data_IF_283823899880
#
_entry.id   IF_283823899880
#
_cell.length_a   1.000
_cell.length_b   1.000
_cell.length_c   1.000
_cell.angle_alpha   90.00
_cell.angle_beta   90.00
_cell.angle_gamma   90.00
#
_symmetry.space_group_name_H-M   'P 1'
#
loop_
_entity.id
_entity.type
_entity.pdbx_description
1 polymer ?
#
# COMPACT_ATOMS: atom_id res chain seq x y z
N UNK A 1 -12.23 13.72 26.71
CA UNK A 1 -12.09 12.65 26.46
C UNK A 1 -10.91 12.20 25.87
N UNK A 2 -9.78 11.44 26.68
CA UNK A 2 -9.27 11.26 25.12
C UNK A 2 -9.07 9.91 24.23
N UNK A 3 -9.50 10.97 23.32
CA UNK A 3 -9.95 10.42 21.80
C UNK A 3 -8.94 9.38 20.88
N UNK A 4 -7.43 9.45 21.29
CA UNK A 4 -6.45 8.87 21.24
C UNK A 4 -6.57 7.39 21.49
N UNK A 5 -6.04 6.48 20.36
CA UNK A 5 -6.05 4.93 20.57
C UNK A 5 -4.62 4.42 20.48
N UNK A 6 -4.12 4.25 21.99
CA UNK A 6 -2.92 3.90 22.30
C UNK A 6 -2.12 2.57 22.05
N UNK A 7 -3.06 1.47 22.01
CA UNK A 7 -3.00 0.44 22.21
C UNK A 7 -3.91 -0.65 21.67
N UNK A 8 -3.70 -1.92 21.57
CA UNK A 8 -3.54 -2.69 20.36
C UNK A 8 -5.18 -3.05 20.60
N UNK A 9 -5.16 -3.32 22.20
CA UNK A 9 -6.67 -4.11 22.62
C UNK A 9 -7.88 -2.89 22.43
N UNK A 10 -7.69 -1.62 22.56
CA UNK A 10 -8.25 -0.30 22.16
C UNK A 10 -8.43 -0.40 20.98
N UNK A 11 -7.45 -0.93 19.98
CA UNK A 11 -7.83 -0.45 18.44
C UNK A 11 -8.40 -1.51 18.10
N UNK A 12 -8.27 -2.88 18.43
CA UNK A 12 -9.32 -4.24 18.47
C UNK A 12 -10.54 -3.92 18.67
N UNK A 13 -11.22 -3.27 19.40
CA UNK A 13 -12.66 -2.89 20.17
C UNK A 13 -12.73 -2.22 18.67
N UNK A 14 -12.30 -1.22 18.32
CA UNK A 14 -13.12 -0.72 17.60
C UNK A 14 -13.34 -1.79 16.11
N UNK A 15 -11.89 -1.67 15.40
CA UNK A 15 -11.82 -2.61 14.23
C UNK A 15 -12.51 -3.88 14.04
N UNK A 16 -12.24 -4.51 15.20
CA UNK A 16 -12.65 -6.00 15.22
C UNK A 16 -11.12 -7.38 15.50
N UNK A 17 -11.49 -7.51 15.57
CA UNK A 17 -10.38 -8.86 15.86
C UNK A 17 -9.64 -9.38 14.26
N UNK A 18 -8.56 -9.86 14.19
CA UNK A 18 -8.43 -10.14 13.04
C UNK A 18 -8.52 -11.91 13.13
N UNK A 19 -9.37 -12.03 11.82
CA UNK A 19 -10.05 -13.78 11.28
C UNK A 19 -8.41 -14.54 11.29
N UNK A 20 -8.27 -15.17 12.19
CA UNK A 20 -6.74 -15.89 12.31
C UNK A 20 -7.31 -17.18 11.32
N UNK A 21 -5.61 -17.62 10.51
CA UNK A 21 -4.41 -17.17 10.73
C UNK A 21 -4.42 -15.98 9.79
N UNK A 22 -3.44 -14.65 10.31
CA UNK A 22 -3.23 -13.31 9.98
C UNK A 22 -2.65 -13.51 8.22
N UNK A 23 -1.71 -14.35 8.38
CA UNK A 23 -0.17 -14.56 7.26
C UNK A 23 -0.96 -15.30 6.41
N UNK A 24 -2.10 -16.04 6.48
CA UNK A 24 -2.39 -17.70 5.63
C UNK A 24 -2.16 -17.44 3.76
N UNK A 25 -1.63 -15.98 3.67
CA UNK A 25 -1.97 -15.93 1.64
C UNK A 25 -0.01 -15.23 1.82
N UNK A 26 0.55 -15.30 3.20
CA UNK A 26 1.60 -14.28 3.13
C UNK A 26 2.82 -15.75 2.74
N UNK A 27 3.86 -15.63 1.64
CA UNK A 27 4.79 -16.24 1.03
C UNK A 27 6.26 -15.93 1.70
N UNK A 28 7.31 -16.44 1.69
CA UNK A 28 8.54 -15.96 1.82
C UNK A 28 9.78 -15.75 0.80
N UNK A 29 9.17 -15.92 -0.55
CA UNK A 29 9.39 -15.81 -1.92
C UNK A 29 8.58 -15.66 -2.56
N UNK A 30 9.43 -15.54 -3.67
CA UNK A 30 8.92 -15.33 -5.30
C UNK A 30 7.98 -16.49 -5.84
N UNK A 31 7.17 -17.05 -5.91
CA UNK A 31 6.65 -18.36 -6.76
C UNK A 31 5.89 -17.30 -8.18
N UNK A 32 5.73 -18.53 -9.07
CA UNK A 32 5.67 -18.13 -10.59
C UNK A 32 4.22 -17.08 -10.59
N UNK A 33 3.34 -17.08 -10.11
CA UNK A 33 2.28 -15.70 -10.21
C UNK A 33 3.06 -14.71 -9.60
N UNK A 34 3.78 -14.60 -8.82
CA UNK A 34 5.09 -13.32 -7.95
C UNK A 34 5.79 -12.85 -9.29
N UNK A 35 6.38 -13.76 -9.96
CA UNK A 35 7.24 -13.39 -11.21
C UNK A 35 6.39 -12.85 -12.68
N UNK A 36 5.32 -13.53 -12.88
CA UNK A 36 4.34 -13.05 -14.19
C UNK A 36 3.70 -11.65 -13.28
N UNK A 37 2.98 -11.24 -12.53
CA UNK A 37 3.19 -9.65 -12.02
C UNK A 37 4.38 -9.22 -12.09
N UNK A 38 5.24 -9.31 -11.43
CA UNK A 38 6.68 -8.19 -11.66
C UNK A 38 6.81 -8.31 -13.18
N UNK A 39 6.91 -9.11 -13.88
CA UNK A 39 7.16 -8.84 -15.85
C UNK A 39 5.67 -8.27 -15.83
N UNK A 40 4.73 -7.97 -15.69
CA UNK A 40 3.96 -7.15 -16.06
C UNK A 40 3.79 -5.58 -15.69
N UNK A 41 4.43 -5.47 -14.77
CA UNK A 41 4.47 -4.27 -13.87
C UNK A 41 5.48 -3.29 -14.36
N UNK A 42 4.96 -2.08 -14.73
CA UNK A 42 5.42 -1.11 -15.07
C UNK A 42 6.08 0.04 -13.88
N UNK A 43 5.34 -0.43 -12.82
CA UNK A 43 5.45 0.57 -11.75
C UNK A 43 5.17 0.41 -9.81
N UNK A 44 5.80 0.45 -9.08
CA UNK A 44 5.68 0.66 -7.41
C UNK A 44 5.77 1.60 -7.13
N UNK A 45 5.19 1.42 -5.54
CA UNK A 45 5.50 1.91 -4.55
C UNK A 45 6.56 1.39 -3.74
N UNK A 46 7.68 1.96 -3.05
CA UNK A 46 8.49 1.35 -2.56
C UNK A 46 8.96 2.64 -0.95
N UNK A 47 9.16 1.90 0.01
CA UNK A 47 9.67 2.12 1.13
C UNK A 47 10.92 1.60 1.93
N UNK A 48 11.70 2.71 2.49
CA UNK A 48 12.70 1.97 3.02
C UNK A 48 13.06 3.03 4.60
N UNK A 49 13.51 2.07 5.35
CA UNK A 49 13.71 2.53 6.61
C UNK A 49 14.35 2.11 7.68
N UNK A 50 14.65 2.52 8.71
CA UNK A 50 15.10 2.10 9.96
C UNK A 50 14.60 2.30 11.13
N UNK A 51 14.56 2.26 12.33
CA UNK A 51 14.64 2.77 13.53
C UNK A 51 14.55 4.05 13.94
N UNK A 52 15.38 4.75 12.88
CA UNK A 52 15.10 6.39 12.91
C UNK A 52 13.93 7.12 11.86
N UNK A 53 13.43 6.20 11.38
CA UNK A 53 12.42 7.02 10.59
C UNK A 53 12.06 5.94 9.08
N UNK A 54 11.21 6.48 8.38
CA UNK A 54 10.92 5.50 7.21
C UNK A 54 10.37 6.47 6.15
N UNK A 55 11.07 6.03 4.77
CA UNK A 55 10.89 7.39 3.28
C UNK A 55 10.15 6.67 2.53
N UNK A 56 9.30 7.19 1.93
CA UNK A 56 8.54 6.64 0.64
C UNK A 56 9.29 7.52 -0.78
N UNK A 57 9.40 6.55 -1.89
CA UNK A 57 9.97 6.65 -3.26
C UNK A 57 8.68 5.69 -4.30
N UNK A 58 9.07 6.04 -5.14
CA UNK A 58 8.31 5.39 -6.45
C UNK A 58 9.62 5.04 -7.87
N UNK A 59 9.22 3.82 -7.99
CA UNK A 59 9.95 3.38 -9.35
C UNK A 59 8.86 3.11 -10.25
N UNK A 60 9.37 3.13 -11.71
CA UNK A 60 8.84 3.45 -12.54
C UNK A 60 9.87 3.16 -14.16
N UNK A 61 9.03 2.27 -15.15
CA UNK A 61 9.84 2.00 -16.33
C UNK A 61 8.70 1.52 -17.34
N UNK A 62 9.31 0.60 -18.38
CA UNK A 62 8.81 -0.27 -19.05
C UNK A 62 8.18 -1.85 -18.21
N UNK A 63 7.34 -2.60 -18.63
CA UNK A 63 6.77 -3.46 -17.75
C UNK A 63 8.15 -4.47 -17.40
N UNK A 64 8.39 -5.02 -16.44
CA UNK A 64 9.05 -5.65 -15.66
C UNK A 64 10.78 -4.92 -15.61
N UNK A 65 10.84 -3.50 -15.33
CA UNK A 65 11.49 -2.87 -15.45
C UNK A 65 12.69 -3.42 -14.30
N UNK A 66 12.28 -4.52 -13.44
CA UNK A 66 12.98 -4.94 -12.34
C UNK A 66 13.97 -6.38 -12.69
N UNK A 67 14.86 -6.29 -12.15
CA UNK A 67 15.78 -8.07 -12.04
C UNK A 67 14.59 -8.88 -10.96
N UNK A 68 14.86 -10.07 -11.53
CA UNK A 68 14.61 -11.19 -10.38
C UNK A 68 15.94 -11.97 -10.10
N UNK A 69 16.84 -11.82 -9.49
CA UNK A 69 18.19 -12.78 -9.23
C UNK A 69 18.01 -14.47 -8.71
N UNK A 70 17.03 -14.71 -8.35
CA UNK A 70 16.68 -15.86 -7.59
C UNK A 70 15.38 -16.12 -6.81
N UNK A 71 14.62 -16.56 -6.19
CA UNK A 71 13.15 -16.49 -5.99
C UNK A 71 12.95 -16.15 -4.33
N UNK A 72 13.93 -15.34 -3.97
CA UNK A 72 14.11 -14.54 -2.59
C UNK A 72 15.05 -13.36 -3.02
N UNK A 73 15.32 -13.02 -4.12
CA UNK A 73 15.97 -11.54 -4.50
C UNK A 73 15.37 -11.03 -5.72
N UNK A 74 15.44 -9.64 -5.39
CA UNK A 74 15.16 -8.78 -6.65
C UNK A 74 16.29 -7.47 -6.98
N UNK A 75 16.85 -7.44 -7.61
CA UNK A 75 17.50 -5.98 -8.10
C UNK A 75 16.31 -4.55 -8.96
N UNK A 76 16.74 -3.76 -8.34
CA UNK A 76 15.93 -2.84 -8.46
C UNK A 76 17.06 -1.45 -9.45
N UNK A 77 16.70 -1.18 -10.82
CA UNK A 77 17.66 -0.28 -11.05
C UNK A 77 17.36 1.66 -10.20
N UNK A 78 18.81 1.80 -9.67
CA UNK A 78 18.44 3.22 -9.35
C UNK A 78 18.01 4.34 -10.11
N UNK A 79 18.36 4.33 -11.84
CA UNK A 79 17.89 5.30 -12.65
C UNK A 79 16.56 5.39 -13.08
N UNK A 80 16.05 4.08 -12.16
CA UNK A 80 14.32 4.08 -12.73
C UNK A 80 13.42 4.79 -11.24
N UNK A 81 14.00 4.98 -10.02
CA UNK A 81 13.73 5.48 -8.93
C UNK A 81 14.06 7.10 -8.85
N UNK A 82 12.84 7.54 -8.07
CA UNK A 82 12.31 8.75 -7.92
C UNK A 82 13.28 9.41 -6.91
N UNK A 83 14.04 8.59 -6.06
CA UNK A 83 15.04 8.43 -4.70
C UNK A 83 15.84 8.04 -4.49
N UNK A 84 16.83 7.43 -5.68
CA UNK A 84 17.64 6.39 -5.36
C UNK A 84 18.71 6.44 -4.16
N UNK A 85 18.39 7.38 -3.74
CA UNK A 85 19.42 7.92 -2.63
C UNK A 85 19.09 7.49 -1.37
N UNK A 86 17.93 7.41 -1.10
CA UNK A 86 16.75 6.97 0.16
C UNK A 86 17.41 5.68 0.61
N UNK A 87 17.70 4.57 -0.10
CA UNK A 87 18.17 3.27 0.60
C UNK A 87 19.64 2.77 0.87
N UNK A 88 19.60 2.40 2.14
CA UNK A 88 20.75 1.82 2.78
C UNK A 88 21.12 0.59 3.14
N UNK A 89 22.22 -0.07 3.08
CA UNK A 89 22.25 -2.06 3.05
C UNK A 89 21.53 -1.57 4.66
N UNK A 90 20.82 -2.92 4.89
CA UNK A 90 20.48 -3.44 6.34
C UNK A 90 19.03 -2.59 6.62
N UNK A 91 18.23 -1.73 5.59
CA UNK A 91 17.31 -1.15 5.95
C UNK A 91 15.94 -1.67 5.96
N UNK A 92 15.12 -1.52 5.97
CA UNK A 92 13.74 -2.43 6.08
C UNK A 92 12.85 -2.22 4.52
N UNK A 93 12.32 -2.73 3.54
CA UNK A 93 11.87 -2.42 2.41
C UNK A 93 10.83 -2.94 2.43
N UNK A 94 9.38 -2.29 2.05
CA UNK A 94 8.32 -2.28 1.94
C UNK A 94 7.84 -1.88 -0.06
N UNK A 95 7.21 -2.96 -0.29
CA UNK A 95 6.77 -2.78 -1.95
C UNK A 95 5.38 -2.88 -2.22
N UNK A 96 4.77 -1.90 -3.35
CA UNK A 96 3.77 -2.64 -3.89
C UNK A 96 3.82 -2.11 -5.19
N UNK A 97 3.91 -3.52 -6.11
CA UNK A 97 3.64 -3.23 -7.57
C UNK A 97 2.04 -3.16 -8.32
N UNK A 98 2.60 -2.65 -9.61
CA UNK A 98 1.11 -1.93 -9.84
C UNK A 98 1.19 -2.79 -11.45
N UNK A 99 -0.49 -3.27 -11.53
CA UNK A 99 -0.44 -3.48 -13.19
C UNK A 99 -1.35 -2.55 -13.59
N UNK A 100 -1.28 -1.88 -15.00
CA UNK A 100 -2.54 -1.15 -15.06
C UNK A 100 -3.72 -2.03 -15.04
N UNK A 101 -4.41 -1.47 -14.69
CA UNK A 101 -6.35 -1.89 -14.89
C UNK A 101 -6.61 -3.03 -13.75
N UNK A 102 -5.52 -3.68 -13.08
CA UNK A 102 -5.45 -4.36 -11.91
C UNK A 102 -5.39 -3.57 -10.84
N UNK A 103 -6.98 -4.18 -9.80
CA UNK A 103 -7.33 -3.07 -8.49
C UNK A 103 -6.10 -3.62 -7.54
N UNK A 104 -5.88 -5.24 -7.63
CA UNK A 104 -4.99 -5.85 -6.60
C UNK A 104 -3.82 -5.29 -6.62
N UNK A 105 -2.68 -5.57 -5.93
CA UNK A 105 -1.62 -5.13 -6.17
C UNK A 105 -0.52 -6.25 -5.22
N UNK A 106 0.85 -6.75 -6.20
CA UNK A 106 1.49 -7.75 -5.21
C UNK A 106 2.49 -6.82 -4.26
N UNK A 107 2.37 -7.21 -2.80
CA UNK A 107 3.08 -6.79 -1.77
C UNK A 107 4.75 -7.28 -1.66
N UNK A 108 5.39 -6.88 -2.16
CA UNK A 108 6.93 -7.41 -1.52
C UNK A 108 7.62 -6.71 -0.47
N UNK A 109 7.77 -7.38 0.71
CA UNK A 109 8.45 -6.50 1.82
C UNK A 109 10.07 -7.68 2.15
N UNK A 110 11.08 -7.14 2.78
CA UNK A 110 12.04 -7.30 2.68
C UNK A 110 12.99 -6.55 3.34
N UNK A 111 14.46 -6.67 3.20
CA UNK A 111 15.78 -5.54 3.54
C UNK A 111 16.14 -5.34 1.95
N UNK A 112 16.67 -4.23 2.37
CA UNK A 112 17.72 -3.62 1.14
C UNK A 112 19.00 -4.79 1.67
N UNK A 113 19.29 -5.64 0.17
CA UNK A 113 20.37 -6.47 0.95
C UNK A 113 21.82 -5.93 0.33
N UNK A 114 21.84 -4.57 -0.79
CA UNK A 114 23.31 -4.01 -1.11
C UNK A 114 22.44 -2.87 -1.91
N UNK A 115 23.57 -2.23 -1.90
CA UNK A 115 23.72 -0.39 -2.58
C UNK A 115 24.45 -0.43 -3.94
N UNK A 116 24.96 -0.44 -4.98
CA UNK A 116 25.15 -0.37 -5.99
C UNK A 116 25.26 0.93 -6.68
N UNK A 117 26.13 1.39 -7.74
CA UNK A 117 25.66 2.48 -8.47
C UNK A 117 24.94 2.67 -9.39
N UNK A 118 24.62 0.83 -9.75
CA UNK A 118 23.52 0.63 -11.10
C UNK A 118 22.25 0.52 -10.28
N UNK A 119 22.42 -0.23 -9.14
CA UNK A 119 21.25 -1.17 -8.56
C UNK A 119 21.19 -1.34 -6.68
N UNK A 120 19.66 -1.54 -6.45
CA UNK A 120 19.68 -1.60 -5.34
C UNK A 120 18.97 -3.05 -5.07
N UNK A 121 19.76 -3.70 -3.96
CA UNK A 121 19.29 -5.23 -3.72
C UNK A 121 18.46 -5.47 -2.77
N UNK A 122 17.17 -6.21 -2.81
CA UNK A 122 16.28 -6.41 -1.73
C UNK A 122 16.09 -8.04 -1.49
N UNK A 123 16.53 -8.29 -0.44
CA UNK A 123 16.53 -9.64 0.15
C UNK A 123 14.85 -9.68 0.38
N UNK A 124 14.38 -10.40 -0.19
CA UNK A 124 12.85 -11.05 0.31
C UNK A 124 12.18 -11.42 1.27
N UNK A 125 11.52 -11.14 2.11
CA UNK A 125 10.49 -11.47 3.64
C UNK A 125 9.19 -12.01 2.86
N UNK A 126 8.97 -11.06 2.14
CA UNK A 126 7.34 -11.25 2.24
C UNK A 126 6.93 -11.15 1.20
N UNK A 127 5.58 -11.93 0.18
CA UNK A 127 5.36 -11.92 -0.97
C UNK A 127 3.52 -11.91 -0.85
N UNK A 128 2.88 -11.20 -1.44
CA UNK A 128 1.17 -11.45 -1.57
C UNK A 128 1.31 -10.63 -1.92
N UNK A 129 -0.71 -10.93 -2.54
CA UNK A 129 -1.61 -10.08 -2.82
C UNK A 129 -2.08 -8.73 -1.84
N UNK A 130 -2.05 -7.50 -2.41
CA UNK A 130 -3.06 -6.89 -1.63
C UNK A 130 -4.11 -6.73 -2.08
N UNK A 131 -5.37 -6.28 -1.17
CA UNK A 131 -7.00 -6.35 -1.80
C UNK A 131 -7.13 -4.38 -2.60
N UNK A 132 -7.91 -4.92 -3.44
CA UNK A 132 -8.62 -4.01 -4.23
C UNK A 132 -9.22 -2.87 -4.12
N UNK A 133 -9.75 -2.61 -2.72
CA UNK A 133 -10.69 -1.83 -2.09
C UNK A 133 -10.19 0.08 -2.20
N UNK A 134 -8.43 0.09 -2.17
CA UNK A 134 -8.37 1.36 -2.29
C UNK A 134 -8.29 1.66 -3.30
N UNK A 135 -7.68 1.01 -4.58
CA UNK A 135 -8.11 1.18 -5.82
C UNK A 135 -9.27 1.73 -6.46
N UNK A 136 -10.43 0.76 -6.24
CA UNK A 136 -11.40 0.43 -6.50
C UNK A 136 -12.63 1.80 -6.04
N UNK A 137 -11.85 2.70 -4.41
CA UNK A 137 -12.77 3.71 -4.13
C UNK A 137 -12.05 5.20 -4.53
N UNK A 138 -10.42 4.71 -5.09
CA UNK A 138 -9.93 6.08 -5.58
C UNK A 138 -10.37 6.34 -6.88
N UNK A 139 -11.00 5.49 -7.55
CA UNK A 139 -11.17 5.35 -9.34
C UNK A 139 -9.80 5.61 -9.60
N UNK A 140 -8.93 4.56 -9.42
CA UNK A 140 -7.16 4.62 -9.57
C UNK A 140 -7.38 5.03 -11.26
N UNK A 141 -7.36 3.72 -11.80
CA UNK A 141 -7.78 3.07 -12.89
C UNK A 141 -8.16 3.50 -13.78
N UNK A 142 -9.19 4.42 -13.50
CA UNK A 142 -10.62 5.27 -14.37
C UNK A 142 -10.43 6.79 -14.34
N UNK A 143 -9.26 7.33 -14.03
CA UNK A 143 -8.51 8.89 -14.42
C UNK A 143 -8.06 8.71 -15.92
N UNK A 144 -8.57 9.95 -16.50
CA UNK A 144 -7.60 10.37 -17.79
C UNK A 144 -6.56 11.34 -17.39
N UNK A 145 -5.36 11.69 -17.95
CA UNK A 145 -4.17 12.07 -17.97
C UNK A 145 -4.63 13.70 -17.78
N UNK A 146 -3.98 14.33 -16.96
CA UNK A 146 -3.90 15.24 -16.39
C UNK A 146 -2.75 16.37 -17.08
N UNK A 147 -3.11 17.17 -17.84
CA UNK A 147 -1.47 18.09 -18.58
C UNK A 147 -1.21 19.38 -17.49
N UNK A 148 0.19 19.11 -17.60
CA UNK A 148 0.38 19.77 -16.43
C UNK A 148 0.45 19.29 -15.16
N UNK A 149 1.01 20.76 -14.64
CA UNK A 149 0.86 20.90 -12.67
C UNK A 149 -0.88 20.98 -12.08
N UNK A 150 -1.16 19.99 -11.71
CA UNK A 150 -2.74 20.04 -10.99
C UNK A 150 -2.72 21.54 -10.41
N UNK A 151 -2.26 21.98 -9.19
CA UNK A 151 -1.62 23.12 -8.25
C UNK A 151 -0.49 23.03 -7.76
N UNK A 152 -0.03 24.57 -7.44
CA UNK A 152 0.84 24.52 -6.74
C UNK A 152 0.80 24.74 -5.17
N UNK A 153 -0.28 24.74 -5.08
CA UNK A 153 -0.86 24.78 -3.42
C UNK A 153 -1.16 23.33 -2.72
N UNK A 154 -0.08 23.37 -1.80
CA UNK A 154 -0.20 21.87 -0.75
C UNK A 154 -1.76 21.25 0.00
N UNK A 155 -2.23 22.43 0.27
CA UNK A 155 -3.36 22.02 0.90
C UNK A 155 -4.64 21.98 -0.43
N UNK A 156 -4.55 22.45 -1.67
CA UNK A 156 -5.13 22.05 -2.91
C UNK A 156 -4.93 20.78 -3.65
N UNK A 157 -3.60 20.26 -3.17
CA UNK A 157 -3.20 18.92 -3.47
C UNK A 157 -3.75 17.60 -2.78
N UNK A 158 -3.75 18.25 -1.18
CA UNK A 158 -4.24 17.07 -0.31
C UNK A 158 -5.35 17.23 -0.93
N UNK A 159 -6.45 17.97 -1.04
CA UNK A 159 -7.86 18.36 -0.91
C UNK A 159 -8.27 17.04 -2.28
N UNK A 160 -7.34 17.21 -3.46
CA UNK A 160 -7.63 16.34 -4.60
C UNK A 160 -7.49 15.11 -4.97
N UNK A 161 -6.27 14.70 -3.64
CA UNK A 161 -5.49 13.69 -3.35
C UNK A 161 -6.63 12.49 -3.46
N UNK A 162 -6.69 11.17 -4.49
CA UNK A 162 -8.02 9.99 -4.24
C UNK A 162 -7.17 8.92 -3.96
N UNK A 163 -5.82 8.87 -3.43
CA UNK A 163 -4.81 7.60 -3.56
C UNK A 163 -3.80 8.09 -3.13
N UNK A 164 -3.19 7.08 -1.75
CA UNK A 164 -2.23 7.39 -1.25
C UNK A 164 -1.36 6.06 -0.94
N UNK A 165 -0.06 5.98 -1.00
CA UNK A 165 0.87 4.91 -0.44
C UNK A 165 1.55 5.46 1.28
N UNK A 166 0.79 4.92 1.58
CA UNK A 166 1.40 4.83 3.43
C UNK A 166 2.32 3.90 3.82
N UNK A 167 3.99 4.51 4.34
CA UNK A 167 4.55 3.75 4.17
C UNK A 167 4.72 4.20 6.10
N UNK A 168 4.79 2.65 6.72
CA UNK A 168 5.03 2.38 7.91
C UNK A 168 6.34 1.52 8.13
N UNK A 169 6.46 1.30 9.49
CA UNK A 169 7.90 0.56 10.20
C UNK A 169 7.58 0.28 11.60
N UNK A 170 7.76 -1.13 11.55
CA UNK A 170 7.24 -1.49 13.04
C UNK A 170 8.57 -1.38 13.80
N UNK A 171 8.55 -1.66 15.25
CA UNK A 171 9.91 -1.58 15.98
C UNK A 171 11.15 -2.39 15.66
N UNK A 172 11.08 -3.58 14.83
CA UNK A 172 11.99 -4.43 14.17
C UNK A 172 12.49 -3.99 12.99
N UNK A 173 12.15 -2.79 12.64
CA UNK A 173 12.75 -2.61 11.52
C UNK A 173 12.48 -2.75 10.17
N UNK A 174 10.97 -3.67 9.82
CA UNK A 174 10.04 -4.07 8.74
C UNK A 174 9.12 -3.06 8.68
N UNK A 175 9.82 -2.57 7.22
CA UNK A 175 8.73 -1.87 6.27
C UNK A 175 7.72 -2.00 5.57
N UNK A 176 6.95 -1.30 5.86
CA UNK A 176 5.28 -1.58 4.94
C UNK A 176 4.71 -0.66 4.15
N UNK A 177 4.02 -1.13 2.88
CA UNK A 177 3.84 0.00 2.09
C UNK A 177 1.96 -0.83 1.79
N UNK A 178 0.92 0.38 2.34
CA UNK A 178 -0.10 0.03 2.64
C UNK A 178 -1.19 1.09 1.59
N UNK A 179 -1.82 0.99 0.93
CA UNK A 179 -2.60 1.62 -0.09
C UNK A 179 -3.85 1.92 0.57
N UNK A 180 -4.00 3.18 0.58
CA UNK A 180 -5.11 4.18 0.47
C UNK A 180 -5.28 4.39 -0.58
N UNK A 181 -7.19 4.66 -0.48
CA UNK A 181 -8.11 5.05 -1.57
C UNK A 181 -9.39 5.83 -1.26
N UNK A 182 -9.87 6.83 -1.89
CA UNK A 182 -11.28 7.66 -1.49
C UNK A 182 -11.31 8.40 -2.47
N UNK A 183 -12.11 8.80 -3.09
CA UNK A 183 -12.83 10.32 -3.81
C UNK A 183 -12.37 11.50 -3.16
N UNK A 184 -12.33 12.55 -4.05
CA UNK A 184 -11.51 13.77 -4.22
C UNK A 184 -12.12 14.53 -2.57
N UNK A 185 -11.32 15.13 -2.00
CA UNK A 185 -11.53 15.68 -0.02
C UNK A 185 -12.34 14.34 0.88
N UNK A 186 -11.96 13.09 0.84
CA UNK A 186 -12.53 12.03 1.57
C UNK A 186 -11.34 11.09 1.61
N UNK A 187 -10.51 11.32 1.20
CA UNK A 187 -8.87 10.87 1.35
C UNK A 187 -7.96 11.15 2.46
N UNK A 188 -7.76 12.71 2.14
CA UNK A 188 -6.87 13.43 2.82
C UNK A 188 -7.62 14.32 3.24
N UNK A 189 -7.39 15.35 4.86
CA UNK A 189 -7.75 16.66 4.92
C UNK A 189 -6.74 17.29 5.73
N UNK A 190 -6.51 18.70 5.27
CA UNK A 190 -5.38 19.57 6.19
C UNK A 190 -6.38 20.36 6.79
N UNK A 191 -6.18 20.00 8.32
CA UNK A 191 -6.46 20.79 9.49
C UNK A 191 -5.59 20.99 11.06
N UNK A 192 -6.09 22.27 10.65
CA UNK A 192 -5.01 22.23 12.20
C UNK A 192 -3.52 21.48 12.49
N UNK A 193 -3.08 22.49 11.30
CA UNK A 193 -1.65 21.96 11.31
C UNK A 193 -1.14 20.70 11.29
N UNK A 194 -1.95 19.44 10.70
CA UNK A 194 -2.35 17.99 10.76
C UNK A 194 -2.77 17.61 9.36
N UNK A 195 -2.16 16.92 8.65
CA UNK A 195 -2.89 15.69 7.77
C UNK A 195 -4.06 14.86 8.20
N UNK A 196 -4.76 14.34 7.89
CA UNK A 196 -5.97 13.93 8.57
C UNK A 196 -6.26 12.39 7.44
N UNK A 197 -6.24 11.24 7.90
CA UNK A 197 -6.76 10.47 6.69
C UNK A 197 -7.63 9.42 7.74
N UNK A 198 -9.14 8.60 7.07
CA UNK A 198 -10.02 7.92 7.03
C UNK A 198 -9.28 6.30 7.30
N UNK A 199 -9.43 5.41 8.46
CA UNK A 199 -9.58 4.02 8.38
C UNK A 199 -10.81 3.41 7.44
N UNK A 200 -10.67 2.94 6.64
CA UNK A 200 -11.42 2.45 5.63
C UNK A 200 -11.65 1.16 5.80
N UNK A 201 -12.90 0.50 5.62
CA UNK A 201 -12.36 -1.75 5.67
C UNK A 201 -11.63 -1.71 4.49
N UNK A 202 -10.90 -2.79 5.50
CA UNK A 202 -9.60 -3.50 4.23
C UNK A 202 -9.95 -5.35 4.98
N UNK A 203 -8.74 -5.88 5.15
CA UNK A 203 -8.94 -7.17 5.45
C UNK A 203 -8.75 -7.54 7.07
N UNK A 204 -8.74 -6.44 7.78
CA UNK A 204 -8.92 -6.25 9.02
C UNK A 204 -6.95 -6.66 9.78
N UNK A 205 -5.86 -6.56 8.81
CA UNK A 205 -4.54 -7.19 9.32
C UNK A 205 -4.35 -5.69 10.05
N UNK A 206 -4.32 -4.63 10.09
CA UNK A 206 -4.15 -3.22 11.15
C UNK A 206 -2.73 -3.08 10.99
N UNK A 207 -2.13 -3.97 9.93
CA UNK A 207 -0.51 -4.26 9.80
C UNK A 207 0.16 -2.46 9.96
N UNK A 208 -0.27 -1.21 9.50
CA UNK A 208 -0.07 -0.03 9.36
C UNK A 208 -0.75 0.58 10.66
N UNK A 209 -1.69 0.17 11.64
CA UNK A 209 -1.53 0.62 13.25
C UNK A 209 -0.69 0.27 14.14
N UNK A 210 -0.68 -1.33 13.96
CA UNK A 210 0.17 -1.92 14.93
C UNK A 210 1.71 -1.39 14.82
N UNK A 211 2.05 -0.78 13.45
CA UNK A 211 3.27 -0.13 13.48
C UNK A 211 3.01 1.28 13.65
N UNK A 212 2.15 1.70 13.62
CA UNK A 212 2.34 2.99 14.09
C UNK A 212 1.93 3.46 15.82
N UNK A 213 1.22 2.49 16.03
CA UNK A 213 1.30 2.33 17.87
C UNK A 213 2.82 1.87 18.50
N UNK A 214 3.44 1.34 17.45
CA UNK A 214 4.96 0.96 17.88
C UNK A 214 6.21 1.99 17.82
N UNK A 215 5.74 2.77 16.73
CA UNK A 215 6.74 3.67 15.92
C UNK A 215 6.24 4.86 15.34
N UNK A 216 5.86 6.14 15.53
CA UNK A 216 4.74 6.68 15.02
C UNK A 216 5.26 7.22 13.59
N UNK A 217 6.28 6.99 13.21
CA UNK A 217 7.39 8.13 12.12
C UNK A 217 6.68 7.19 11.00
N UNK A 218 6.02 7.66 10.38
CA UNK A 218 5.44 7.70 8.57
C UNK A 218 5.85 8.07 7.56
N UNK A 219 6.12 7.64 6.41
CA UNK A 219 6.07 8.94 5.06
C UNK A 219 4.58 8.37 4.32
N UNK A 220 4.71 8.87 3.54
CA UNK A 220 3.41 8.55 2.61
C UNK A 220 3.30 9.21 1.15
N UNK A 221 2.94 8.90 0.20
CA UNK A 221 3.12 9.19 -1.22
C UNK A 221 1.73 9.66 -1.57
N UNK A 222 1.17 10.98 -1.84
CA UNK A 222 -0.33 11.63 -1.61
C UNK A 222 0.14 11.44 -4.07
N UNK A 223 -1.31 10.60 -3.94
CA UNK A 223 -1.32 10.88 -5.63
C UNK A 223 -2.69 11.37 -6.34
N UNK A 224 -3.05 12.42 -7.30
CA UNK A 224 -4.08 12.80 -7.40
C UNK A 224 -3.83 11.72 -8.97
N UNK A 225 -4.79 10.75 -8.94
CA UNK A 225 -4.50 9.35 -10.34
C UNK A 225 -4.69 10.59 -11.47
N UNK A 226 -4.20 10.45 -12.65
CA UNK A 226 -4.14 11.00 -13.75
C UNK A 226 -2.86 11.81 -13.92
N UNK A 227 -2.63 12.39 -12.39
CA UNK A 227 -1.41 13.51 -13.09
C UNK A 227 -0.17 13.09 -12.46
N UNK A 228 0.97 13.38 -12.82
CA UNK A 228 2.28 13.34 -12.80
C UNK A 228 2.89 13.93 -11.19
N UNK A 229 1.98 14.75 -10.78
CA UNK A 229 2.78 15.63 -9.58
C UNK A 229 2.38 14.20 -8.33
N UNK A 230 3.30 14.39 -7.63
CA UNK A 230 2.99 13.59 -6.01
C UNK A 230 3.23 15.07 -4.94
N UNK A 231 2.80 14.48 -4.10
CA UNK A 231 2.81 14.86 -2.52
C UNK A 231 4.17 14.20 -1.30
N UNK A 232 4.91 14.16 -0.89
CA UNK A 232 5.12 13.53 0.22
C UNK A 232 5.09 14.13 1.05
N UNK A 233 4.27 13.14 2.08
CA UNK A 233 4.50 13.63 3.80
C UNK A 233 4.44 12.77 4.57
N UNK A 234 5.50 13.42 5.32
CA UNK A 234 6.42 12.54 6.58
C UNK A 234 5.74 13.35 7.58
N UNK A 235 5.96 12.58 9.30
CA UNK A 235 4.96 13.40 10.45
C UNK A 235 5.14 12.50 11.16
N UNK A 236 4.45 12.38 12.46
CA UNK A 236 4.54 11.16 13.27
C UNK A 236 3.02 11.11 13.36
N UNK A 237 2.55 10.01 13.14
CA UNK A 237 0.94 9.24 13.19
C UNK A 237 1.02 9.24 14.98
N UNK A 238 -0.71 9.35 14.66
CA UNK A 238 -1.31 8.54 15.82
C UNK A 238 -2.93 8.59 15.23
N UNK A 239 -3.34 7.09 15.68
CA UNK A 239 -4.90 6.92 15.74
C UNK A 239 -6.04 7.69 16.54
N UNK A 240 -6.91 8.16 16.30
CA UNK A 240 -7.91 8.68 16.90
C UNK A 240 -9.30 8.34 16.34
N UNK A 241 -10.60 8.28 17.70
CA UNK A 241 -11.41 8.31 17.44
C UNK A 241 -12.47 9.56 17.24
N UNK A 242 -12.19 10.50 17.31
CA UNK A 242 -12.34 11.91 17.55
C UNK A 242 -13.64 11.95 16.68
N UNK A 243 -14.94 11.87 17.03
CA UNK A 243 -16.17 12.13 16.46
C UNK A 243 -16.52 13.18 15.07
N UNK A 244 -15.83 14.42 15.57
CA UNK A 244 -15.96 15.49 14.67
C UNK A 244 -15.00 15.07 13.57
N UNK A 245 -14.09 14.71 13.51
CA UNK A 245 -12.95 14.80 12.52
C UNK A 245 -13.63 13.41 11.58
N UNK A 246 -13.74 12.40 12.41
CA UNK A 246 -14.56 10.88 11.62
C UNK A 246 -15.36 11.41 11.02
N UNK A 247 -16.72 12.04 11.65
CA UNK A 247 -17.51 12.46 10.94
C UNK A 247 -17.72 13.41 10.01
N UNK A 248 -16.54 13.92 9.30
CA UNK A 248 -16.16 14.91 8.33
C UNK A 248 -16.00 13.97 7.47
N UNK A 249 -14.88 12.74 7.11
CA UNK A 249 -14.93 11.84 6.37
C UNK A 249 -15.79 10.39 5.92
N UNK A 250 -16.93 10.84 5.95
CA UNK A 250 -18.23 10.32 5.61
C UNK A 250 -18.27 10.11 4.16
N UNK A 251 -18.41 8.70 3.92
CA UNK A 251 -18.78 8.70 2.55
C UNK A 251 -19.82 7.74 1.94
N UNK A 252 -21.10 8.51 1.70
CA UNK A 252 -22.56 6.80 1.70
C UNK A 252 -22.84 7.10 2.73
N UNK A 253 -22.83 7.85 3.84
CA UNK A 253 -23.32 7.75 5.01
C UNK A 253 -22.96 6.61 6.24
N UNK A 254 -22.01 6.52 5.91
CA UNK A 254 -20.86 5.38 6.31
C UNK A 254 -19.64 6.23 7.00
N UNK A 255 -19.33 6.62 8.52
CA UNK A 255 -18.52 7.29 8.98
C UNK A 255 -17.13 5.82 9.56
N UNK A 256 -16.74 6.65 9.08
CA UNK A 256 -14.88 5.45 9.29
C UNK A 256 -15.38 5.54 11.22
N UNK A 257 -14.31 4.21 11.37
CA UNK A 257 -14.18 3.90 13.26
C UNK A 257 -13.29 5.01 13.74
N UNK A 258 -11.93 4.83 12.63
CA UNK A 258 -10.87 5.45 13.10
C UNK A 258 -10.50 6.67 12.26
N UNK A 259 -9.87 7.31 12.80
CA UNK A 259 -8.92 8.46 11.44
C UNK A 259 -7.49 8.42 11.97
N UNK A 260 -6.57 8.90 11.14
CA UNK A 260 -5.27 8.50 11.69
C UNK A 260 -4.82 10.39 11.54
N UNK A 261 -4.52 11.02 12.63
CA UNK A 261 -3.45 11.87 12.61
C UNK A 261 -1.99 12.65 12.23
N UNK A 262 -1.20 12.99 11.62
CA UNK A 262 -0.02 12.71 10.64
C UNK A 262 0.33 14.36 11.57
N UNK A 263 0.99 14.93 12.19
CA UNK A 263 1.22 15.64 12.76
C UNK A 263 3.17 15.93 12.44
N UNK A 264 3.14 17.12 12.83
CA UNK A 264 5.43 17.69 12.54
C UNK A 264 5.26 16.84 10.60
N UNK A 265 4.25 18.02 10.20
CA UNK A 265 4.04 17.58 8.85
C UNK A 265 5.41 18.14 8.05
N UNK A 266 5.78 17.11 7.18
CA UNK A 266 6.73 18.08 6.13
C UNK A 266 5.85 17.63 4.54
N UNK A 267 5.81 18.34 3.56
CA UNK A 267 5.16 18.06 3.08
C UNK A 267 5.72 18.86 1.46
N UNK A 268 5.92 17.61 0.75
CA UNK A 268 6.75 18.03 -0.81
C UNK A 268 6.35 17.61 -1.86
N UNK A 269 5.32 19.05 -2.32
CA UNK A 269 5.34 18.76 -3.60
C UNK A 269 6.12 18.46 -4.75
N UNK A 270 6.43 17.45 -6.15
CA UNK A 270 7.11 17.14 -7.30
C UNK A 270 6.71 16.72 -7.92
N UNK A 271 7.16 16.72 -9.37
CA UNK A 271 6.93 16.17 -10.64
C UNK A 271 8.05 14.27 -9.67
N UNK A 272 6.95 13.12 -10.44
CA UNK A 272 7.42 11.86 -10.53
C UNK A 272 7.75 11.35 -11.81
N UNK A 273 9.08 11.40 -12.15
CA UNK A 273 9.77 10.73 -13.05
C UNK A 273 9.66 9.50 -13.26
N UNK A 274 9.15 8.29 -11.99
CA UNK A 274 8.49 7.18 -12.15
C UNK A 274 6.92 6.98 -12.89
N UNK A 275 6.26 8.12 -12.32
CA UNK A 275 4.95 8.00 -13.22
C UNK A 275 5.28 8.55 -14.90
N UNK A 276 5.88 10.01 -15.05
CA UNK A 276 5.95 9.76 -16.45
C UNK A 276 6.79 8.66 -17.15
N UNK A 277 7.44 7.59 -16.42
CA UNK A 277 8.15 6.43 -17.65
C UNK A 277 7.23 5.28 -17.26
N UNK A 278 6.52 5.46 -16.51
CA UNK A 278 5.53 3.93 -16.48
C UNK A 278 4.15 4.15 -17.27
N UNK A 279 3.97 5.53 -17.22
CA UNK A 279 2.93 5.89 -18.11
C UNK A 279 1.15 5.23 -17.98
N UNK A 280 0.88 5.27 -16.72
CA UNK A 280 -0.46 5.00 -15.82
C UNK A 280 -1.45 4.86 -16.33
N UNK A 281 -2.03 6.09 -16.62
CA UNK A 281 -2.92 6.86 -17.40
C UNK A 281 -3.01 7.09 -18.73
N UNK A 282 -3.90 7.00 -19.41
CA UNK A 282 -5.07 6.12 -19.45
C UNK A 282 -4.80 4.70 -18.86
N UNK A 283 -5.02 4.10 -18.30
CA UNK A 283 -4.94 2.92 -17.88
C UNK A 283 -5.48 1.97 -19.09
N UNK A 284 -4.48 1.01 -19.85
CA UNK A 284 -4.76 0.01 -21.44
C UNK A 284 -4.54 -1.21 -20.42
N UNK A 285 -5.78 -2.28 -20.31
CA UNK A 285 -5.69 -3.24 -20.47
C UNK A 285 -4.71 -4.10 -21.02
N UNK A 286 -3.66 -4.49 -21.06
CA UNK A 286 -2.88 -5.16 -21.90
C UNK A 286 -3.49 -6.89 -21.22
N UNK A 287 -3.41 -7.83 -21.66
CA UNK A 287 -3.77 -9.22 -21.37
C UNK A 287 -2.72 -9.40 -20.42
N UNK A 288 -2.84 -10.21 -19.41
CA UNK A 288 -1.31 -10.12 -18.59
C UNK A 288 -1.76 -12.36 -18.27
N UNK A 289 -3.03 -12.33 -18.23
CA UNK A 289 -3.52 -13.28 -17.98
C UNK A 289 -3.10 -13.56 -16.25
N UNK A 290 -3.48 -12.30 -15.60
CA UNK A 290 -3.05 -12.59 -13.90
C UNK A 290 -4.80 -12.51 -13.43
N UNK A 291 -4.77 -13.52 -12.95
CA UNK A 291 -6.15 -13.87 -12.04
C UNK A 291 -5.89 -13.86 -10.54
N UNK A 292 -6.28 -12.06 -10.12
CA UNK A 292 -5.78 -12.06 -8.67
C UNK A 292 -6.59 -13.73 -7.71
N UNK A 293 -7.37 -13.86 -8.08
CA UNK A 293 -8.17 -15.12 -6.92
C UNK A 293 -7.18 -16.42 -7.67
N UNK A 294 -6.90 -16.60 -8.72
CA UNK A 294 -6.25 -17.97 -8.67
C UNK A 294 -5.07 -17.60 -7.81
N UNK A 295 -4.01 -16.29 -7.72
CA UNK A 295 -2.89 -16.14 -7.20
C UNK A 295 -3.32 -16.13 -5.31
N UNK A 296 -3.94 -15.75 -5.23
CA UNK A 296 -4.68 -15.56 -3.41
C UNK A 296 -4.70 -16.88 -3.11
N UNK A 297 -5.55 -18.07 -3.70
CA UNK A 297 -5.68 -19.18 -3.50
C UNK A 297 -4.09 -20.03 -3.66
N UNK A 298 -2.84 -19.47 -4.45
CA UNK A 298 -2.14 -20.01 -4.80
C UNK A 298 -1.14 -19.85 -3.23
N UNK A 299 -1.24 -18.37 -2.98
CA UNK A 299 -0.98 -18.18 -2.27
C UNK A 299 -0.94 -18.87 -0.80
N UNK A 300 -2.49 -18.90 -0.46
CA UNK A 300 -2.68 -19.39 0.91
C UNK A 300 -2.33 -21.05 0.91
N UNK A 301 -2.32 -21.55 -0.53
CA UNK A 301 -1.77 -23.49 -0.31
C UNK A 301 -0.26 -23.19 -0.19
N UNK A 302 0.70 -22.49 -0.57
CA UNK A 302 2.21 -22.46 -0.51
C UNK A 302 2.40 -21.98 0.89
N UNK A 303 1.47 -21.20 2.00
CA UNK A 303 1.84 -20.83 2.66
C UNK A 303 2.36 -21.99 4.01
N UNK A 304 3.41 -21.23 4.79
CA UNK A 304 3.87 -22.29 5.70
C UNK A 304 3.47 -21.92 7.27
N UNK A 305 2.26 -21.33 7.40
CA UNK A 305 1.08 -21.22 8.34
C UNK A 305 0.45 -22.27 8.63
N UNK A 306 0.86 -23.37 9.77
CA UNK A 306 0.02 -24.58 10.58
C UNK A 306 -1.03 -24.00 11.12
N UNK A 307 -1.70 -24.84 11.76
CA UNK A 307 -2.74 -25.17 12.22
C UNK A 307 -3.94 -25.82 11.70
N UNK A 308 -5.20 -26.08 12.95
CA UNK A 308 -6.65 -26.65 12.17
C UNK A 308 -7.42 -25.56 11.31
N UNK A 309 -7.29 -24.05 11.99
CA UNK A 309 -8.17 -23.09 11.08
C UNK A 309 -6.96 -22.69 9.42
N UNK A 310 -5.79 -23.25 9.73
CA UNK A 310 -4.94 -23.17 7.92
C UNK A 310 -5.02 -24.08 7.32
N UNK A 311 -5.77 -25.31 7.75
CA UNK A 311 -5.88 -26.99 7.38
C UNK A 311 -6.99 -26.51 6.82
N UNK A 312 -8.12 -25.91 7.47
CA UNK A 312 -9.77 -25.54 7.41
C UNK A 312 -9.78 -24.91 6.21
N UNK A 313 -8.89 -23.44 5.83
CA UNK A 313 -8.94 -22.80 4.97
C UNK A 313 -8.11 -22.93 3.38
N UNK A 314 -7.07 -23.47 3.81
CA UNK A 314 -6.51 -24.28 2.46
C UNK A 314 -7.31 -25.43 2.11
N UNK A 315 -8.80 -26.09 2.01
CA UNK A 315 -9.75 -27.09 2.02
C UNK A 315 -10.05 -26.06 1.64
N UNK A 316 -10.84 -24.62 2.00
CA UNK A 316 -11.94 -23.91 1.31
C UNK A 316 -11.68 -23.40 -0.15
N UNK A 317 -10.27 -22.91 0.07
CA UNK A 317 -10.23 -22.15 -1.61
C UNK A 317 -9.66 -23.31 -2.87
N UNK A 318 -9.84 -24.82 -2.10
CA UNK A 318 -9.57 -25.57 -3.01
C UNK A 318 -11.36 -25.70 -3.96
N UNK A 319 -12.22 -25.44 -3.81
CA UNK A 319 -13.22 -25.55 -3.94
C UNK A 319 -13.30 -24.39 -5.03
N UNK A 320 -14.07 -25.08 -6.79
CA UNK A 320 -13.57 -24.08 -8.19
C UNK A 320 -14.95 -23.02 -7.76
N UNK A 321 -13.88 -21.61 -7.83
CA UNK A 321 -14.71 -20.45 -8.21
C UNK A 321 -15.10 -19.70 -7.05
N UNK A 322 -14.63 -20.38 -5.59
CA UNK A 322 -15.23 -20.05 -4.58
C UNK A 322 -14.34 -18.39 -3.95
N UNK A 323 -13.45 -18.77 -4.18
CA UNK A 323 -12.09 -17.87 -3.81
C UNK A 323 -12.70 -16.00 -4.76
N UNK A 324 -12.97 -16.25 -5.85
CA UNK A 324 -13.80 -15.02 -6.66
C UNK A 324 -14.75 -14.59 -6.61
N UNK A 325 -16.01 -15.43 -5.98
CA UNK A 325 -16.93 -15.22 -5.39
C UNK A 325 -17.27 -14.70 -3.90
N UNK A 326 -16.11 -14.92 -3.30
CA UNK A 326 -15.59 -14.67 -1.80
C UNK A 326 -15.58 -13.16 -1.45
N UNK A 327 -14.64 -12.58 -2.72
CA UNK A 327 -13.50 -11.36 -3.25
C UNK A 327 -14.68 -10.22 -3.86
N UNK A 328 -15.38 -10.88 -4.63
CA UNK A 328 -16.35 -9.89 -4.89
C UNK A 328 -17.58 -9.94 -4.15
N UNK A 329 -18.09 -10.52 -3.48
CA UNK A 329 -18.76 -10.30 -2.41
C UNK A 329 -18.49 -9.13 -1.25
N UNK A 330 -17.07 -9.14 -0.86
CA UNK A 330 -15.95 -8.40 -0.03
C UNK A 330 -15.83 -6.91 -0.70
N UNK A 331 -15.54 -7.19 -1.75
CA UNK A 331 -15.77 -6.09 -2.42
C UNK A 331 -17.37 -5.00 -2.41
N UNK A 332 -18.23 -6.10 -2.49
CA UNK A 332 -19.48 -5.10 -3.29
C UNK A 332 -19.83 -4.39 -1.62
N UNK A 333 -19.89 -5.67 -0.53
CA UNK A 333 -20.59 -5.23 0.39
C UNK A 333 -19.63 -4.49 1.70
N UNK A 334 -18.10 -4.35 1.60
CA UNK A 334 -17.56 -4.24 2.30
C UNK A 334 -16.29 -3.34 1.85
N UNK A 335 -16.95 -2.12 1.15
CA UNK A 335 -16.21 -1.49 0.52
C UNK A 335 -15.63 0.26 1.45
N UNK A 336 -17.15 0.22 2.38
CA UNK A 336 -16.88 1.35 2.99
C UNK A 336 -17.45 0.60 4.22
#
# INVERSE_FOLDING_TARGET
MNDLVTDLDTLQGHVGKLPAPRDLKVIDYLDDNALRWLAAAPFMFAAVGDHGGIRVTAGGGETGFLRVTDPQSIQLPRSLLDDPGLAREGQGFGSLFLVPGIDETLRINGRVSSVSDGHIGVAVAECYLHCAKAFMRSGFWSATPIDGNVTADAAAFVAQSRFMALATIDKDGRADVSPKGDPAGALLKAHQEAVWYPDRPGNRRVDSFRNILTQPRIAAMAVIPGSLDVMLVTGVASVSTDETVRASFAVNEKTPKLVTRIEQTECILRRSEALSRARLWPAVQTATGLEPAEIFKAHIKLSRVRGAEAALARASVSIPGMMRKGLDHDYEKNLY
#
